data_IF_195907671198
#
_entry.id   IF_195907671198
#
_cell.length_a   1.000
_cell.length_b   1.000
_cell.length_c   1.000
_cell.angle_alpha   90.00
_cell.angle_beta   90.00
_cell.angle_gamma   90.00
#
_symmetry.space_group_name_H-M   'P 1'
#
loop_
_entity.id
_entity.type
_entity.pdbx_description
1 polymer ?
#
# COMPACT_ATOMS: atom_id res chain seq x y z
N UNK A 1 -36.02 3.56 -32.37
CA UNK A 1 -35.85 4.45 -31.53
C UNK A 1 -33.91 5.18 -31.62
N UNK A 2 -33.82 6.02 -32.70
CA UNK A 2 -32.75 6.69 -33.07
C UNK A 2 -31.53 6.89 -31.31
N UNK A 3 -30.39 5.40 -31.94
CA UNK A 3 -30.02 5.41 -30.55
C UNK A 3 -29.07 6.29 -30.13
N UNK A 4 -29.25 7.57 -30.17
CA UNK A 4 -28.46 8.87 -29.42
C UNK A 4 -29.68 9.02 -28.22
N UNK A 5 -31.04 8.96 -28.50
CA UNK A 5 -32.02 8.87 -27.50
C UNK A 5 -32.09 8.29 -26.03
N UNK A 6 -31.27 7.01 -26.81
CA UNK A 6 -30.92 5.92 -25.62
C UNK A 6 -29.59 6.09 -24.91
N UNK A 7 -28.84 6.84 -25.27
CA UNK A 7 -27.87 7.10 -25.10
C UNK A 7 -27.99 8.53 -23.44
N UNK A 8 -28.54 9.07 -24.10
CA UNK A 8 -29.50 9.86 -22.96
C UNK A 8 -30.34 10.24 -21.84
N UNK A 9 -31.15 8.96 -22.32
CA UNK A 9 -31.90 8.04 -21.49
C UNK A 9 -30.89 7.49 -19.95
N UNK A 10 -30.29 6.62 -20.53
CA UNK A 10 -29.36 5.92 -19.80
C UNK A 10 -28.50 6.87 -18.79
N UNK A 11 -27.66 7.99 -19.18
CA UNK A 11 -26.97 9.05 -18.19
C UNK A 11 -27.88 9.68 -17.47
N UNK A 12 -29.48 9.84 -18.07
CA UNK A 12 -30.15 10.74 -16.67
C UNK A 12 -30.43 9.71 -15.88
N UNK A 13 -30.87 8.09 -16.00
CA UNK A 13 -30.71 7.77 -14.89
C UNK A 13 -29.48 7.17 -13.87
N UNK A 14 -28.36 7.12 -14.23
CA UNK A 14 -26.93 6.85 -13.58
C UNK A 14 -26.87 8.06 -12.48
N UNK A 15 -27.15 9.33 -13.03
CA UNK A 15 -26.83 10.20 -12.12
C UNK A 15 -27.93 10.75 -11.43
N UNK A 16 -29.53 10.24 -11.62
CA UNK A 16 -30.58 10.28 -10.43
C UNK A 16 -30.09 8.91 -9.42
N UNK A 17 -29.48 7.88 -9.68
CA UNK A 17 -29.32 6.54 -8.67
C UNK A 17 -28.08 6.99 -8.10
N UNK A 18 -26.81 7.59 -8.77
CA UNK A 18 -25.68 7.75 -8.03
C UNK A 18 -25.39 8.91 -7.27
N UNK A 19 -26.26 10.13 -7.68
CA UNK A 19 -26.51 11.14 -6.79
C UNK A 19 -27.09 11.43 -5.42
N UNK A 20 -27.75 10.74 -5.05
CA UNK A 20 -28.77 10.32 -3.54
C UNK A 20 -28.63 9.15 -2.88
N UNK A 21 -27.36 8.61 -2.41
CA UNK A 21 -26.98 7.54 -1.65
C UNK A 21 -26.38 8.24 -0.45
N UNK A 22 -27.55 8.28 0.52
CA UNK A 22 -26.79 9.09 1.78
C UNK A 22 -27.42 7.68 2.28
N UNK A 23 -25.61 7.37 3.07
CA UNK A 23 -26.38 5.68 4.23
C UNK A 23 -27.17 6.66 5.42
N UNK A 24 -28.34 5.81 5.93
CA UNK A 24 -28.96 6.15 7.15
C UNK A 24 -27.85 5.89 8.52
N UNK A 25 -27.71 7.41 8.97
CA UNK A 25 -26.73 6.91 10.08
C UNK A 25 -28.08 6.43 11.19
N UNK A 26 -28.36 5.50 11.91
CA UNK A 26 -29.16 4.95 12.73
C UNK A 26 -29.00 6.03 14.40
N UNK A 27 -30.57 7.27 14.11
CA UNK A 27 -30.84 7.37 15.26
C UNK A 27 -31.33 7.19 16.18
N UNK A 28 -31.03 6.59 17.30
CA UNK A 28 -31.99 5.28 18.08
C UNK A 28 -33.28 6.69 19.09
N UNK A 29 -33.87 6.88 18.98
CA UNK A 29 -34.47 7.87 19.83
C UNK A 29 -35.82 7.46 20.77
N UNK A 30 -35.06 6.53 22.03
CA UNK A 30 -36.01 6.24 23.10
C UNK A 30 -36.73 7.58 23.75
N UNK A 31 -37.46 7.75 24.03
CA UNK A 31 -38.20 9.51 24.66
C UNK A 31 -38.44 9.31 26.00
N UNK A 32 -38.90 10.22 26.26
CA UNK A 32 -39.72 11.17 27.32
C UNK A 32 -39.14 11.28 29.06
N UNK A 33 -38.50 13.15 28.85
CA UNK A 33 -39.09 13.43 30.07
C UNK A 33 -39.00 12.59 31.42
N UNK A 34 -38.46 13.87 32.90
CA UNK A 34 -38.77 14.98 33.22
C UNK A 34 -37.68 16.03 34.16
N UNK A 35 -37.96 17.22 34.60
CA UNK A 35 -36.58 17.84 35.47
C UNK A 35 -36.83 17.49 36.57
N UNK A 36 -35.42 17.61 36.91
CA UNK A 36 -35.07 18.42 37.97
C UNK A 36 -33.31 18.96 38.39
N UNK A 37 -33.27 19.91 38.75
CA UNK A 37 -32.32 20.71 39.44
C UNK A 37 -31.11 19.85 39.98
N UNK A 38 -29.90 19.74 40.01
CA UNK A 38 -29.00 20.04 40.89
C UNK A 38 -27.32 19.42 40.71
N UNK A 39 -26.35 19.98 40.71
CA UNK A 39 -25.10 19.98 39.96
C UNK A 39 -24.61 18.81 40.37
N UNK A 40 -23.59 18.64 39.65
CA UNK A 40 -22.17 17.74 39.94
C UNK A 40 -21.58 18.02 38.54
N UNK A 41 -20.14 17.93 39.15
CA UNK A 41 -18.81 17.71 38.49
C UNK A 41 -18.58 17.82 36.92
N UNK A 42 -17.75 18.62 36.22
CA UNK A 42 -16.84 18.70 35.24
C UNK A 42 -16.35 17.45 35.17
N UNK A 43 -16.15 16.39 34.80
CA UNK A 43 -15.33 15.34 34.38
C UNK A 43 -15.41 15.68 32.90
N UNK A 44 -13.93 16.31 32.70
CA UNK A 44 -13.20 16.35 31.43
C UNK A 44 -12.99 14.56 31.26
N UNK A 45 -13.72 14.78 30.06
CA UNK A 45 -13.54 13.01 29.83
C UNK A 45 -12.20 13.59 28.29
N UNK A 46 -11.16 13.14 28.91
CA UNK A 46 -9.75 12.41 28.55
C UNK A 46 -10.31 11.60 27.43
N UNK A 47 -10.44 11.71 25.96
CA UNK A 47 -10.15 10.84 25.15
C UNK A 47 -8.98 9.78 25.03
N UNK A 48 -8.70 9.53 25.70
CA UNK A 48 -7.83 8.72 25.12
C UNK A 48 -7.77 7.66 24.05
N UNK A 49 -7.46 8.92 23.27
CA UNK A 49 -6.17 8.96 21.70
C UNK A 49 -5.36 7.43 22.30
N UNK A 50 -5.53 6.35 21.66
CA UNK A 50 -4.57 5.63 22.25
C UNK A 50 -2.90 6.08 21.26
N UNK A 51 -2.12 5.83 22.43
CA UNK A 51 -1.02 6.60 21.68
C UNK A 51 -0.61 5.55 21.41
N UNK A 52 -0.46 5.94 19.74
CA UNK A 52 -0.20 5.33 18.90
C UNK A 52 1.68 5.70 18.93
N UNK A 53 2.31 4.18 18.93
CA UNK A 53 4.34 5.14 18.86
C UNK A 53 4.25 5.61 17.85
N UNK A 54 5.27 7.00 17.55
CA UNK A 54 5.24 7.61 16.20
C UNK A 54 5.89 6.73 15.31
N UNK A 55 5.53 6.78 13.83
CA UNK A 55 5.63 5.90 12.81
C UNK A 55 7.28 6.55 12.82
N UNK A 56 8.62 5.54 13.11
CA UNK A 56 9.80 5.50 12.65
C UNK A 56 10.58 5.16 11.05
N UNK A 57 11.39 5.62 10.92
CA UNK A 57 12.48 4.87 9.71
C UNK A 57 12.03 3.76 9.61
N UNK A 58 12.77 3.19 11.25
CA UNK A 58 12.62 1.91 11.25
C UNK A 58 11.37 0.89 11.20
N UNK A 59 10.47 1.41 11.49
CA UNK A 59 8.62 0.74 11.68
C UNK A 59 8.28 1.02 10.12
N UNK A 60 8.80 2.24 9.14
CA UNK A 60 8.77 2.15 7.43
C UNK A 60 9.42 0.88 7.02
N UNK A 61 10.71 0.67 7.26
CA UNK A 61 11.58 0.06 6.61
C UNK A 61 10.84 -1.73 6.93
N UNK A 62 10.89 -1.98 7.83
CA UNK A 62 10.28 -3.15 8.24
C UNK A 62 8.46 -3.63 7.76
N UNK A 63 8.22 -2.76 7.32
CA UNK A 63 6.93 -3.12 6.42
C UNK A 63 7.22 -3.30 5.00
N UNK A 64 8.35 -2.02 4.54
CA UNK A 64 8.76 -2.60 3.08
C UNK A 64 8.95 -4.07 3.45
N UNK A 65 10.24 -4.55 4.11
CA UNK A 65 10.54 -6.05 4.16
C UNK A 65 9.24 -6.96 4.16
N UNK A 66 8.37 -6.52 5.08
CA UNK A 66 7.41 -7.18 5.05
C UNK A 66 6.59 -7.72 4.12
N UNK A 67 6.43 -6.75 2.74
CA UNK A 67 5.30 -6.62 1.76
C UNK A 67 6.62 -7.63 0.55
N UNK A 68 7.93 -7.20 0.75
CA UNK A 68 8.88 -7.98 0.25
C UNK A 68 8.63 -9.86 0.34
N UNK A 69 8.50 -9.79 1.33
CA UNK A 69 8.34 -11.21 2.04
C UNK A 69 6.54 -11.95 1.40
N UNK A 70 5.90 -10.87 1.67
CA UNK A 70 4.29 -11.15 1.26
C UNK A 70 4.21 -11.54 0.03
N UNK A 71 5.00 -10.52 -1.04
CA UNK A 71 4.55 -10.48 -2.24
C UNK A 71 5.72 -12.02 -2.76
N UNK A 72 7.28 -12.86 -1.98
CA UNK A 72 7.23 -13.79 -2.48
C UNK A 72 6.42 -14.71 -1.90
N UNK A 73 6.11 -14.82 -1.02
CA UNK A 73 5.34 -15.89 -0.12
C UNK A 73 6.45 -16.95 0.32
N UNK A 74 5.74 -18.36 0.76
CA UNK A 74 6.39 -19.22 1.80
C UNK A 74 6.96 -19.93 0.52
N UNK A 75 6.44 -20.23 -0.85
CA UNK A 75 7.30 -21.39 -1.66
C UNK A 75 8.67 -20.43 -2.35
N UNK A 76 8.56 -19.56 -2.30
CA UNK A 76 9.70 -18.27 -3.24
C UNK A 76 10.74 -18.27 -2.04
N UNK A 77 10.00 -17.17 -1.11
CA UNK A 77 10.81 -16.91 -0.09
C UNK A 77 11.83 -18.31 0.77
N UNK A 78 10.92 -19.21 1.33
CA UNK A 78 11.51 -20.13 1.70
C UNK A 78 12.90 -21.08 1.05
N UNK A 79 13.41 -20.00 -0.16
CA UNK A 79 14.67 -20.61 -0.92
C UNK A 79 15.87 -19.20 -1.06
N UNK A 80 15.26 -18.31 -0.93
CA UNK A 80 16.14 -17.09 -1.77
C UNK A 80 15.62 -15.89 -0.33
N UNK A 81 15.58 -16.22 0.94
CA UNK A 81 15.00 -15.35 1.66
C UNK A 81 16.22 -15.03 2.21
N UNK A 82 17.61 -15.70 2.46
CA UNK A 82 18.74 -15.14 2.22
C UNK A 82 19.80 -14.45 1.72
N UNK A 83 19.37 -14.36 0.63
CA UNK A 83 20.41 -13.70 -0.63
C UNK A 83 19.06 -12.09 -0.36
N UNK A 84 17.91 -12.19 -0.03
CA UNK A 84 17.20 -11.02 0.03
C UNK A 84 17.18 -10.46 1.18
N UNK A 85 17.47 -10.69 2.30
CA UNK A 85 18.22 -10.17 3.33
C UNK A 85 19.53 -9.52 3.26
N UNK A 86 20.20 -9.96 2.61
CA UNK A 86 21.54 -9.78 2.49
C UNK A 86 22.12 -8.89 1.36
N UNK A 87 21.09 -9.00 0.58
CA UNK A 87 21.63 -8.18 -1.49
C UNK A 87 20.45 -7.44 -0.94
N UNK A 88 19.36 -7.44 -1.18
CA UNK A 88 17.67 -6.82 -1.34
C UNK A 88 17.18 -5.60 -0.13
N UNK A 89 17.43 -5.90 1.17
CA UNK A 89 16.85 -5.55 2.41
C UNK A 89 17.75 -3.93 2.08
N UNK A 90 18.94 -4.16 2.16
CA UNK A 90 20.22 -3.11 2.72
C UNK A 90 19.93 -1.96 1.26
N UNK A 91 19.78 -2.00 0.06
CA UNK A 91 19.63 -1.37 -0.39
C UNK A 91 18.32 -0.76 -0.64
N UNK A 92 17.14 -1.35 -0.46
CA UNK A 92 15.69 -1.14 -0.01
C UNK A 92 15.74 -0.19 0.66
N UNK A 93 16.47 -0.28 2.06
CA UNK A 93 15.92 0.66 3.50
C UNK A 93 17.05 2.06 2.78
N UNK A 94 18.54 2.16 2.16
CA UNK A 94 18.60 2.73 1.77
C UNK A 94 18.30 4.09 0.56
N UNK A 95 17.28 3.45 0.12
CA UNK A 95 16.22 4.27 -0.75
C UNK A 95 15.16 4.50 0.07
N UNK A 96 14.81 3.79 0.51
CA UNK A 96 13.55 4.72 1.59
C UNK A 96 13.95 5.98 2.42
N UNK A 97 15.60 5.65 2.69
CA UNK A 97 16.11 6.60 3.55
C UNK A 97 16.41 7.62 3.04
N UNK A 98 16.47 7.64 1.53
CA UNK A 98 16.85 8.90 0.51
C UNK A 98 15.68 9.67 0.40
N UNK A 99 14.09 9.16 0.25
CA UNK A 99 13.24 9.93 0.17
C UNK A 99 12.89 10.48 1.35
N UNK A 100 12.84 10.14 2.72
CA UNK A 100 12.60 10.47 3.86
C UNK A 100 13.41 11.27 4.97
N UNK A 101 13.11 12.48 4.76
CA UNK A 101 13.65 13.31 5.85
C UNK A 101 13.33 12.42 7.63
N UNK A 102 14.01 13.12 8.46
CA UNK A 102 13.80 12.00 10.17
C UNK A 102 13.15 12.41 10.34
N UNK A 103 12.51 14.00 10.26
CA UNK A 103 11.41 14.66 10.91
C UNK A 103 10.17 14.67 10.22
N UNK A 104 10.06 14.08 9.31
CA UNK A 104 8.52 13.82 7.88
C UNK A 104 8.22 13.16 8.31
N UNK A 105 8.86 11.54 9.19
CA UNK A 105 9.16 10.20 8.41
C UNK A 105 7.24 9.51 8.98
N UNK A 106 6.22 10.21 10.11
CA UNK A 106 5.12 10.04 10.40
C UNK A 106 4.41 10.41 8.58
N UNK A 107 4.65 11.53 8.14
CA UNK A 107 3.79 11.52 6.72
C UNK A 107 3.93 10.44 5.20
N UNK A 108 4.79 9.73 5.83
CA UNK A 108 4.93 8.68 4.42
C UNK A 108 4.52 7.00 5.23
N UNK A 109 3.79 6.25 4.22
CA UNK A 109 3.38 5.16 4.11
C UNK A 109 3.99 4.30 3.06
N UNK A 110 3.91 3.13 3.37
CA UNK A 110 4.22 1.84 2.56
C UNK A 110 2.72 1.23 2.01
N UNK A 111 2.51 0.78 1.02
CA UNK A 111 1.21 0.19 0.46
C UNK A 111 1.53 -1.31 0.91
N UNK A 112 0.12 -1.92 1.09
CA UNK A 112 0.13 -2.89 1.25
C UNK A 112 -0.41 -3.53 0.31
N UNK A 113 -0.53 -3.77 -0.92
CA UNK A 113 -1.25 -4.62 -2.12
C UNK A 113 0.01 -4.72 -3.13
N UNK A 114 0.78 -5.67 -2.53
CA UNK A 114 1.59 -6.48 -3.67
C UNK A 114 0.40 -7.14 -4.50
N UNK A 115 1.17 -7.07 -5.45
CA UNK A 115 0.15 -8.12 -7.10
C UNK A 115 0.40 -9.39 -7.67
N UNK A 116 -0.73 -10.30 -7.46
CA UNK A 116 -0.48 -11.49 -7.86
C UNK A 116 -0.47 -12.03 -8.86
N UNK A 117 0.09 -13.33 -9.01
CA UNK A 117 0.62 -13.96 -10.02
C UNK A 117 1.60 -13.61 -11.54
N UNK A 118 1.51 -12.35 -12.00
CA UNK A 118 2.74 -11.74 -13.16
C UNK A 118 2.73 -10.50 -12.61
N UNK A 119 1.67 -10.08 -11.75
CA UNK A 119 1.87 -8.23 -11.51
C UNK A 119 3.40 -8.09 -10.97
N UNK A 120 4.12 -7.01 -10.69
CA UNK A 120 5.53 -6.93 -10.10
C UNK A 120 5.64 -5.80 -9.31
N UNK A 121 4.39 -5.20 -9.09
CA UNK A 121 4.61 -4.26 -7.89
C UNK A 121 4.31 -5.23 -6.69
N UNK A 122 5.52 -5.00 -5.35
CA UNK A 122 5.89 -5.32 -4.21
C UNK A 122 5.02 -4.56 -2.85
N UNK A 123 5.01 -2.99 -3.15
CA UNK A 123 4.81 -1.85 -2.87
C UNK A 123 5.16 -0.39 -3.09
N UNK A 124 4.27 0.76 -3.02
CA UNK A 124 4.61 1.69 -3.21
C UNK A 124 4.99 2.57 -2.15
N UNK A 125 5.54 3.48 -1.81
CA UNK A 125 6.10 4.65 -1.00
C UNK A 125 5.34 5.62 -1.63
N UNK A 126 4.86 6.10 -0.45
CA UNK A 126 3.56 7.46 -0.52
C UNK A 126 3.58 8.31 0.94
N UNK A 127 3.60 9.12 -0.33
CA UNK A 127 3.15 10.44 0.90
C UNK A 127 1.51 10.22 1.81
N UNK A 128 1.05 10.11 3.03
CA UNK A 128 -0.01 9.82 3.68
C UNK A 128 -1.26 10.52 3.67
N UNK A 129 -0.76 12.35 3.56
CA UNK A 129 -1.80 13.47 3.29
C UNK A 129 -2.22 13.45 1.93
N UNK A 130 -1.45 13.35 1.17
CA UNK A 130 -1.42 13.68 -0.53
C UNK A 130 -1.79 12.52 -1.34
N UNK A 131 -1.58 11.33 -1.05
CA UNK A 131 -1.63 9.92 -1.78
C UNK A 131 -0.80 10.05 -2.94
N UNK A 132 0.68 10.87 -2.58
CA UNK A 132 1.66 10.92 -3.90
C UNK A 132 2.49 9.98 -3.69
N UNK A 133 2.46 8.87 -4.94
CA UNK A 133 3.56 8.12 -4.92
C UNK A 133 4.87 8.86 -5.15
N UNK A 134 6.15 8.22 -4.31
CA UNK A 134 7.17 9.04 -4.21
C UNK A 134 8.00 8.07 -5.35
N UNK A 135 8.32 6.51 -4.95
CA UNK A 135 8.32 5.79 -5.65
C UNK A 135 7.84 4.20 -5.69
N UNK A 136 7.87 3.01 -6.83
CA UNK A 136 7.10 1.87 -7.06
C UNK A 136 8.38 1.31 -6.73
N UNK A 137 8.26 0.16 -6.08
CA UNK A 137 9.23 -0.66 -5.81
C UNK A 137 8.99 -2.04 -5.79
N UNK A 138 9.09 -2.52 -6.46
CA UNK A 138 8.96 -3.96 -7.87
C UNK A 138 9.35 -4.95 -8.10
N UNK A 139 9.18 -6.22 -8.44
CA UNK A 139 10.06 -7.17 -8.94
C UNK A 139 9.46 -8.10 -9.69
N UNK A 140 10.72 -8.42 -10.59
CA UNK A 140 10.49 -8.89 -12.08
C UNK A 140 11.19 -10.46 -12.24
N UNK A 141 10.40 -11.54 -13.10
CA UNK A 141 11.06 -12.72 -13.21
C UNK A 141 11.08 -12.68 -14.75
N UNK A 142 12.70 -13.07 -14.93
CA UNK A 142 13.55 -12.86 -15.56
C UNK A 142 14.26 -14.07 -16.00
N UNK A 143 14.07 -14.67 -17.44
CA UNK A 143 14.61 -15.88 -17.84
C UNK A 143 15.93 -15.14 -18.68
N UNK A 144 16.88 -16.07 -18.40
CA UNK A 144 18.62 -15.44 -18.91
C UNK A 144 18.53 -16.74 -19.41
N UNK A 145 19.49 -16.62 -21.36
CA UNK A 145 19.49 -17.84 -21.77
C UNK A 145 21.09 -18.31 -21.08
N UNK A 146 20.92 -20.02 -20.84
CA UNK A 146 22.03 -20.52 -20.40
C UNK A 146 21.93 -20.23 -18.74
N UNK A 147 21.12 -19.46 -18.11
CA UNK A 147 21.27 -19.27 -16.80
C UNK A 147 20.27 -19.63 -15.99
N UNK A 148 19.08 -19.70 -17.10
CA UNK A 148 17.89 -20.05 -15.93
C UNK A 148 16.88 -18.45 -15.47
N UNK A 149 16.18 -18.43 -14.25
CA UNK A 149 15.12 -17.69 -13.96
C UNK A 149 16.03 -16.89 -12.91
N UNK A 150 15.89 -15.61 -12.99
CA UNK A 150 16.55 -14.24 -11.79
C UNK A 150 15.13 -13.85 -11.54
N UNK A 151 14.96 -13.11 -10.47
CA UNK A 151 14.32 -12.17 -9.43
C UNK A 151 15.08 -11.04 -9.43
N UNK A 152 14.38 -10.15 -10.62
CA UNK A 152 15.19 -8.48 -10.71
C UNK A 152 14.34 -7.42 -9.72
N UNK A 153 14.60 -7.25 -8.97
CA UNK A 153 14.61 -5.88 -8.21
C UNK A 153 14.79 -4.62 -8.39
N UNK A 154 13.70 -3.85 -8.68
CA UNK A 154 13.86 -2.89 -9.00
C UNK A 154 13.11 -1.42 -8.22
N UNK A 155 13.10 -0.15 -8.30
CA UNK A 155 12.23 0.40 -8.24
C UNK A 155 12.14 1.77 -9.16
N UNK A 156 10.53 2.63 -9.14
CA UNK A 156 10.98 3.88 -10.27
C UNK A 156 10.66 4.78 -9.12
N UNK A 157 10.85 6.19 -10.03
CA UNK A 157 10.47 7.40 -9.27
C UNK A 157 9.82 7.97 -10.29
N UNK A 158 9.19 9.14 -9.03
CA UNK A 158 8.10 10.05 -9.90
C UNK A 158 8.96 10.96 -10.79
N UNK A 159 10.35 11.52 -10.34
CA UNK A 159 10.97 12.40 -10.86
C UNK A 159 10.95 11.86 -12.62
N UNK A 160 10.96 10.85 -13.01
CA UNK A 160 11.21 10.64 -14.19
C UNK A 160 10.23 9.94 -15.18
N UNK A 161 8.43 9.90 -14.36
CA UNK A 161 7.63 9.42 -14.52
C UNK A 161 7.04 8.13 -13.95
N UNK A 162 8.39 7.37 -13.25
CA UNK A 162 7.90 6.26 -13.23
C UNK A 162 8.40 5.08 -14.82
N UNK A 163 9.33 5.98 -15.21
CA UNK A 163 9.85 4.96 -16.93
C UNK A 163 10.97 4.57 -16.52
N UNK A 164 12.08 4.38 -15.78
CA UNK A 164 13.46 4.17 -15.18
C UNK A 164 13.18 2.99 -14.38
N UNK A 165 13.88 1.63 -14.46
CA UNK A 165 13.80 0.84 -13.86
C UNK A 165 15.27 0.96 -12.63
N UNK A 166 15.37 1.51 -11.83
CA UNK A 166 16.51 1.17 -11.27
C UNK A 166 17.03 0.11 -10.43
N UNK A 167 17.96 -0.33 -10.20
CA UNK A 167 18.08 -1.69 -10.15
C UNK A 167 18.70 -1.59 -8.31
N UNK A 168 17.98 -2.52 -7.51
CA UNK A 168 17.77 -2.92 -6.16
C UNK A 168 19.03 -4.23 -6.22
N UNK A 169 18.61 -4.94 -6.79
CA UNK A 169 19.49 -6.32 -7.16
C UNK A 169 19.01 -7.86 -7.45
N UNK A 170 19.78 -8.40 -7.97
CA UNK A 170 19.25 -9.49 -8.64
C UNK A 170 19.35 -10.72 -8.03
N UNK A 171 18.33 -12.23 -7.59
CA UNK A 171 18.59 -13.10 -7.10
C UNK A 171 18.45 -14.32 -8.18
N UNK A 172 19.05 -14.91 -8.34
CA UNK A 172 19.28 -16.28 -9.33
C UNK A 172 18.45 -17.10 -8.15
N UNK A 173 17.08 -17.49 -9.03
CA UNK A 173 15.72 -18.53 -8.67
C UNK A 173 16.25 -20.22 -8.96
N UNK A 174 16.61 -20.63 -10.16
CA UNK A 174 16.80 -21.81 -10.84
C UNK A 174 16.79 -21.94 -11.97
N UNK A 175 17.16 -23.32 -12.67
CA UNK A 175 16.64 -23.61 -14.11
C UNK A 175 15.12 -23.84 -14.25
N UNK A 176 14.50 -23.99 -13.59
CA UNK A 176 13.08 -24.50 -13.44
C UNK A 176 11.92 -23.06 -13.37
N UNK A 177 11.00 -22.75 -14.00
CA UNK A 177 10.23 -21.88 -13.75
C UNK A 177 9.77 -21.47 -12.40
N UNK A 178 9.96 -20.40 -11.77
CA UNK A 178 9.09 -19.85 -10.34
C UNK A 178 7.73 -19.93 -10.29
N UNK A 179 7.59 -20.12 -9.50
CA UNK A 179 5.76 -19.97 -8.97
C UNK A 179 5.78 -19.16 -9.20
N UNK A 180 4.14 -18.44 -9.41
CA UNK A 180 3.30 -17.25 -9.84
C UNK A 180 3.59 -16.62 -8.29
N UNK A 181 3.23 -15.33 -7.86
CA UNK A 181 3.67 -14.21 -6.86
C UNK A 181 2.28 -14.59 -5.79
N UNK A 182 2.01 -14.48 -4.78
CA UNK A 182 0.98 -15.01 -3.97
C UNK A 182 0.00 -13.95 -4.00
N UNK A 183 0.58 -13.19 -3.57
CA UNK A 183 -0.52 -11.43 -3.52
C UNK A 183 -0.13 -10.24 -4.12
#
# INVERSE_FOLDING_TARGET
MKIWMRKLFVSLVAIMTLGLYVPPTQINPEASEKEQISGEMETVREENEPFLPPVTLEHLTERAKEQTMNKLGPRIGAKVEEEVIEEIFPEMEAVIESFVEDKDVPMYEITEDPSAGYGERIFNLIHSHTGEELARFHVRRDLRPGEGYWFNFHYHVKEDGYETHYPLGEIFWDKNTPPKWMS
#
